data_IF_017958493929
#
_entry.id   IF_017958493929
#
_cell.length_a   1.000
_cell.length_b   1.000
_cell.length_c   1.000
_cell.angle_alpha   90.00
_cell.angle_beta   90.00
_cell.angle_gamma   90.00
#
_symmetry.space_group_name_H-M   'P 1'
#
loop_
_entity.id
_entity.type
_entity.pdbx_description
1 polymer ?
#
# COMPACT_ATOMS: atom_id res chain seq x y z
N UNK A 1 -16.78 15.88 -30.77
CA UNK A 1 -17.30 15.70 -29.75
C UNK A 1 -17.06 16.88 -28.57
N UNK A 2 -18.25 17.84 -28.33
CA UNK A 2 -17.58 19.04 -27.52
C UNK A 2 -17.35 18.44 -25.51
N UNK A 3 -16.51 20.05 -25.53
CA UNK A 3 -15.92 19.60 -24.09
C UNK A 3 -17.52 19.64 -23.39
N UNK A 4 -18.70 19.86 -23.91
CA UNK A 4 -19.90 20.44 -22.92
C UNK A 4 -20.36 18.69 -22.68
N UNK A 5 -20.48 17.65 -23.78
CA UNK A 5 -20.59 16.20 -23.59
C UNK A 5 -19.95 15.55 -22.29
N UNK A 6 -18.51 15.72 -22.32
CA UNK A 6 -18.01 15.68 -21.42
C UNK A 6 -18.03 16.08 -20.08
N UNK A 7 -18.51 17.21 -19.47
CA UNK A 7 -18.62 17.30 -18.14
C UNK A 7 -20.12 17.25 -18.08
N UNK A 8 -21.21 16.56 -19.31
CA UNK A 8 -22.49 16.49 -18.75
C UNK A 8 -21.82 14.61 -18.22
N UNK A 9 -21.20 14.08 -18.98
CA UNK A 9 -20.51 12.41 -18.57
C UNK A 9 -19.76 12.51 -17.45
N UNK A 10 -19.16 13.38 -17.01
CA UNK A 10 -18.75 13.25 -15.83
C UNK A 10 -19.53 13.83 -14.44
N UNK A 11 -20.39 15.06 -14.64
CA UNK A 11 -21.74 14.90 -13.87
C UNK A 11 -22.67 14.15 -13.48
N UNK A 12 -23.24 13.16 -15.04
CA UNK A 12 -23.05 11.44 -14.89
C UNK A 12 -22.65 10.88 -13.58
N UNK A 13 -21.33 10.87 -14.09
CA UNK A 13 -19.97 9.57 -13.37
C UNK A 13 -20.45 10.08 -11.41
N UNK A 14 -20.45 11.55 -11.66
CA UNK A 14 -20.65 11.78 -10.20
C UNK A 14 -21.74 11.21 -9.31
N UNK A 15 -22.89 11.35 -10.28
CA UNK A 15 -24.66 10.75 -9.87
C UNK A 15 -24.00 9.29 -9.41
N UNK A 16 -23.82 8.39 -10.33
CA UNK A 16 -23.57 7.13 -10.70
C UNK A 16 -22.94 6.78 -9.30
N UNK A 17 -21.97 7.49 -8.75
CA UNK A 17 -20.96 7.47 -7.82
C UNK A 17 -21.67 7.79 -6.39
N UNK A 18 -22.03 8.22 -6.62
CA UNK A 18 -22.93 9.09 -4.82
C UNK A 18 -24.00 7.88 -4.79
N UNK A 19 -24.41 7.27 -6.08
CA UNK A 19 -25.80 6.48 -6.25
C UNK A 19 -25.20 5.23 -6.03
N UNK A 20 -23.98 4.86 -6.05
CA UNK A 20 -23.23 3.15 -5.73
C UNK A 20 -23.37 2.16 -6.67
N UNK A 21 -23.88 3.24 -7.77
CA UNK A 21 -24.14 2.28 -9.31
C UNK A 21 -22.90 1.75 -10.29
N UNK A 22 -22.01 0.99 -9.57
CA UNK A 22 -20.87 0.78 -9.97
C UNK A 22 -20.60 0.19 -11.41
N UNK A 23 -21.39 -0.63 -12.02
CA UNK A 23 -21.72 -0.98 -13.44
C UNK A 23 -22.31 -0.04 -14.22
N UNK A 24 -22.76 1.08 -13.87
CA UNK A 24 -23.34 2.34 -14.93
C UNK A 24 -21.94 3.18 -14.84
N UNK A 25 -21.33 3.09 -13.92
CA UNK A 25 -20.17 4.02 -13.55
C UNK A 25 -18.88 3.54 -14.77
N UNK A 26 -19.03 1.84 -14.92
CA UNK A 26 -18.27 1.43 -15.98
C UNK A 26 -18.72 1.40 -17.46
N UNK A 27 -19.93 1.84 -17.72
CA UNK A 27 -20.55 1.78 -19.02
C UNK A 27 -19.94 3.37 -19.08
N UNK A 28 -20.35 4.12 -18.62
CA UNK A 28 -20.26 5.45 -18.80
C UNK A 28 -18.64 5.82 -18.79
N UNK A 29 -17.80 5.37 -18.00
CA UNK A 29 -16.58 5.25 -17.57
C UNK A 29 -15.69 5.27 -19.11
N UNK A 30 -15.90 3.96 -19.85
CA UNK A 30 -15.75 3.26 -20.55
C UNK A 30 -15.85 4.40 -22.47
N UNK A 31 -17.25 5.19 -22.15
CA UNK A 31 -17.52 6.02 -23.65
C UNK A 31 -16.93 7.20 -22.85
N UNK A 32 -16.08 7.60 -21.43
CA UNK A 32 -15.58 8.89 -21.47
C UNK A 32 -14.24 8.36 -21.66
N UNK A 33 -13.94 7.45 -22.04
CA UNK A 33 -12.50 7.19 -22.26
C UNK A 33 -12.17 7.05 -23.28
N UNK A 34 -13.22 6.74 -24.34
CA UNK A 34 -13.12 7.21 -25.95
C UNK A 34 -13.72 8.39 -26.51
N UNK A 35 -14.35 9.18 -25.76
CA UNK A 35 -14.72 10.39 -25.89
C UNK A 35 -12.99 11.28 -25.54
N UNK A 36 -12.16 10.85 -24.88
CA UNK A 36 -10.75 11.10 -24.29
C UNK A 36 -9.48 10.98 -25.35
N UNK A 37 -10.10 9.46 -25.92
CA UNK A 37 -9.22 8.61 -26.63
C UNK A 37 -9.30 9.80 -28.08
N UNK A 38 -10.45 9.68 -28.48
CA UNK A 38 -10.96 10.46 -29.78
C UNK A 38 -10.55 12.33 -29.74
N UNK A 39 -10.37 12.63 -28.51
CA UNK A 39 -9.97 14.16 -28.03
C UNK A 39 -7.49 13.87 -27.99
N UNK A 40 -7.36 12.92 -27.73
CA UNK A 40 -6.17 12.82 -27.60
C UNK A 40 -5.57 13.43 -26.39
N UNK A 41 -6.19 13.34 -25.16
CA UNK A 41 -5.95 13.79 -23.83
C UNK A 41 -5.76 12.81 -23.31
N UNK A 42 -5.54 11.44 -23.25
CA UNK A 42 -4.91 10.44 -22.67
C UNK A 42 -3.82 10.55 -21.77
N UNK A 43 -2.62 11.38 -22.50
CA UNK A 43 -1.57 11.41 -22.37
C UNK A 43 -1.44 13.30 -22.12
N UNK A 44 -0.99 13.91 -21.18
CA UNK A 44 -1.11 14.93 -21.09
C UNK A 44 0.32 15.35 -21.98
N UNK A 45 -0.36 16.41 -23.06
CA UNK A 45 1.26 16.84 -24.24
C UNK A 45 0.95 18.50 -23.70
N UNK A 46 2.26 19.12 -23.91
CA UNK A 46 2.00 20.54 -23.40
C UNK A 46 1.31 21.52 -24.55
N UNK A 47 0.22 21.05 -25.21
CA UNK A 47 -0.46 21.83 -26.08
C UNK A 47 -2.03 21.07 -26.03
N UNK A 48 -2.29 20.24 -24.76
CA UNK A 48 -3.59 20.49 -24.26
C UNK A 48 -4.48 21.46 -24.29
N UNK A 49 -5.79 21.88 -24.10
CA UNK A 49 -6.30 23.08 -23.40
C UNK A 49 -6.19 22.60 -21.95
N UNK A 50 -6.24 23.46 -21.17
CA UNK A 50 -6.38 23.30 -19.64
C UNK A 50 -7.93 22.82 -19.24
N UNK A 51 -9.06 23.13 -19.95
CA UNK A 51 -10.45 22.78 -19.50
C UNK A 51 -10.46 21.17 -19.80
N UNK A 52 -9.69 20.92 -20.78
CA UNK A 52 -9.53 19.44 -21.14
C UNK A 52 -8.93 18.51 -20.41
N UNK A 53 -7.84 18.66 -19.84
CA UNK A 53 -6.70 18.39 -18.93
C UNK A 53 -7.75 18.45 -17.57
N UNK A 54 -8.34 19.44 -17.30
CA UNK A 54 -8.83 19.14 -15.76
C UNK A 54 -10.11 17.95 -15.67
N UNK A 55 -10.76 18.16 -16.91
CA UNK A 55 -12.08 16.91 -17.24
C UNK A 55 -11.14 15.74 -17.32
N UNK A 56 -9.82 15.44 -18.16
CA UNK A 56 -9.30 13.92 -18.18
C UNK A 56 -8.91 13.78 -17.01
N UNK A 57 -8.08 14.23 -16.23
CA UNK A 57 -7.83 13.95 -14.85
C UNK A 57 -9.02 13.65 -13.98
N UNK A 58 -10.42 14.72 -13.50
CA UNK A 58 -11.31 14.43 -13.00
C UNK A 58 -11.66 12.57 -13.55
N UNK A 59 -11.61 12.22 -14.87
CA UNK A 59 -12.48 11.23 -15.38
C UNK A 59 -11.73 9.98 -14.51
N UNK A 60 -10.04 10.16 -14.62
CA UNK A 60 -9.05 9.54 -14.57
C UNK A 60 -9.41 8.80 -13.35
N UNK A 61 -9.27 10.15 -11.92
CA UNK A 61 -9.87 10.02 -10.85
C UNK A 61 -10.85 9.37 -10.01
N UNK A 62 -11.89 9.45 -10.88
CA UNK A 62 -13.28 8.76 -10.45
C UNK A 62 -13.32 7.31 -10.95
N UNK A 63 -12.26 6.82 -11.97
CA UNK A 63 -11.92 5.88 -12.42
C UNK A 63 -11.53 4.92 -11.64
N UNK A 64 -10.24 6.08 -10.74
CA UNK A 64 -9.40 5.01 -10.03
C UNK A 64 -10.51 4.56 -8.74
N UNK A 65 -10.93 5.77 -7.79
CA UNK A 65 -12.18 5.26 -7.29
C UNK A 65 -13.35 4.12 -7.20
N UNK A 66 -13.93 4.38 -8.63
CA UNK A 66 -14.57 2.72 -9.03
C UNK A 66 -13.98 1.76 -8.82
N UNK A 67 -12.45 1.74 -8.86
CA UNK A 67 -12.02 0.42 -9.47
C UNK A 67 -11.89 0.00 -7.62
N UNK A 68 -11.23 1.13 -6.58
CA UNK A 68 -11.03 0.68 -5.44
C UNK A 68 -12.54 0.02 -4.69
N UNK A 69 -13.70 1.01 -4.94
CA UNK A 69 -15.27 0.34 -4.62
C UNK A 69 -14.99 -1.04 -5.50
N UNK A 70 -14.91 -1.42 -6.15
CA UNK A 70 -15.12 -2.88 -6.77
C UNK A 70 -14.08 -3.91 -5.85
N UNK A 71 -13.12 -3.48 -5.49
CA UNK A 71 -11.98 -4.29 -4.81
C UNK A 71 -11.23 -4.88 -5.76
N UNK A 72 -11.02 -3.49 -7.63
CA UNK A 72 -9.94 -4.44 -8.47
C UNK A 72 -8.88 -3.24 -8.14
N UNK A 73 -7.54 -4.50 -7.68
CA UNK A 73 -6.47 -3.31 -7.58
C UNK A 73 -5.46 -3.29 -7.84
N UNK A 74 -5.23 -4.04 -8.90
CA UNK A 74 -4.98 -3.88 -10.77
C UNK A 74 -5.49 -3.13 -11.29
N UNK A 75 -6.55 -3.07 -11.36
CA UNK A 75 -6.59 -1.73 -12.16
C UNK A 75 -6.83 -0.54 -11.84
N UNK A 76 -6.71 -0.22 -10.45
CA UNK A 76 -6.75 0.80 -9.61
C UNK A 76 -5.42 1.23 -9.66
N UNK A 77 -3.97 0.36 -9.50
CA UNK A 77 -2.63 0.66 -10.09
C UNK A 77 -2.42 0.71 -11.68
N UNK A 78 -3.29 0.43 -12.56
CA UNK A 78 -3.20 1.36 -13.72
C UNK A 78 -3.43 2.64 -13.82
N UNK A 79 -4.81 3.04 -12.76
CA UNK A 79 -5.10 4.29 -13.39
C UNK A 79 -4.26 5.14 -12.27
N UNK A 80 -3.82 4.66 -11.33
CA UNK A 80 -2.11 5.78 -10.46
C UNK A 80 -1.11 6.01 -11.96
N UNK A 81 -0.81 4.94 -12.49
CA UNK A 81 0.24 5.72 -13.21
C UNK A 81 -0.36 5.94 -14.35
N UNK A 82 -1.31 5.79 -14.46
CA UNK A 82 -2.02 6.89 -15.68
C UNK A 82 -2.40 8.31 -15.26
N UNK A 83 -2.32 8.88 -13.99
CA UNK A 83 -2.69 9.94 -13.17
C UNK A 83 -1.26 10.22 -12.91
N UNK A 84 0.34 9.73 -12.97
CA UNK A 84 1.35 10.16 -12.51
C UNK A 84 1.67 11.44 -13.69
N UNK A 85 1.64 11.56 -15.28
CA UNK A 85 1.80 12.54 -15.62
C UNK A 85 1.45 13.78 -15.22
N UNK A 86 0.07 13.51 -15.02
CA UNK A 86 -0.97 14.67 -14.79
C UNK A 86 -0.61 15.41 -13.78
N UNK A 87 -0.11 14.72 -12.60
CA UNK A 87 0.42 15.59 -11.29
C UNK A 87 1.51 16.08 -11.38
N UNK A 88 2.22 15.34 -12.33
CA UNK A 88 3.98 15.57 -12.42
C UNK A 88 3.61 17.49 -12.95
N UNK A 89 2.81 16.87 -14.43
CA UNK A 89 2.73 18.87 -15.20
C UNK A 89 1.71 19.67 -14.15
N UNK A 90 0.74 19.15 -13.19
CA UNK A 90 0.50 20.27 -11.74
C UNK A 90 1.43 20.75 -11.43
N UNK A 91 2.21 19.71 -11.03
CA UNK A 91 3.42 20.47 -9.94
C UNK A 91 4.00 21.33 -10.99
N UNK A 92 4.55 21.16 -11.83
CA UNK A 92 5.69 22.49 -12.66
C UNK A 92 4.66 23.29 -13.05
N UNK A 93 3.00 23.51 -13.01
CA UNK A 93 2.58 25.02 -13.46
C UNK A 93 2.68 25.48 -12.01
N UNK A 94 2.30 24.86 -10.67
CA UNK A 94 1.99 25.57 -9.33
C UNK A 94 3.54 25.97 -9.28
N UNK A 95 4.65 25.25 -9.53
CA UNK A 95 6.10 25.84 -8.87
C UNK A 95 6.51 26.85 -9.99
N UNK A 96 6.10 26.87 -11.27
CA UNK A 96 6.53 27.90 -12.13
C UNK A 96 5.50 29.55 -12.45
N UNK A 97 4.45 29.09 -12.51
CA UNK A 97 3.28 29.97 -12.47
C UNK A 97 2.84 30.97 -11.41
N UNK A 98 2.88 30.27 -10.52
CA UNK A 98 1.61 30.61 -9.43
C UNK A 98 0.43 31.39 -9.09
N UNK A 99 -0.53 30.81 -9.89
CA UNK A 99 -1.53 31.52 -10.70
C UNK A 99 -2.37 30.01 -11.17
N UNK A 100 -3.22 29.83 -10.00
CA UNK A 100 -4.05 28.97 -9.80
C UNK A 100 -5.55 29.01 -10.75
N UNK A 101 -5.40 29.90 -11.99
CA UNK A 101 -6.63 30.51 -12.19
C UNK A 101 -7.02 29.76 -13.16
N UNK A 102 -6.21 28.89 -14.35
CA UNK A 102 -6.06 27.98 -15.46
C UNK A 102 -6.12 26.58 -14.74
N UNK A 103 -5.81 26.28 -14.48
CA UNK A 103 -6.10 24.83 -13.77
C UNK A 103 -6.66 24.75 -12.24
N UNK A 104 -8.28 23.94 -12.70
CA UNK A 104 -8.94 23.99 -11.13
C UNK A 104 -8.53 23.16 -10.03
N UNK A 105 -7.67 23.56 -9.81
CA UNK A 105 -6.97 22.37 -8.30
C UNK A 105 -7.55 22.19 -7.41
N UNK A 106 -8.75 22.70 -7.24
CA UNK A 106 -9.51 23.11 -6.36
C UNK A 106 -10.39 21.16 -6.20
N UNK A 107 -10.77 20.66 -7.78
CA UNK A 107 -11.49 19.28 -7.97
C UNK A 107 -10.17 18.44 -7.89
N UNK A 108 -9.03 18.93 -7.71
CA UNK A 108 -7.75 17.32 -7.58
C UNK A 108 -8.37 16.58 -6.41
N UNK A 109 -8.60 14.96 -6.47
CA UNK A 109 -8.45 14.65 -5.61
C UNK A 109 -6.93 13.64 -5.65
N UNK A 110 -6.15 14.44 -5.86
CA UNK A 110 -4.15 13.59 -5.88
C UNK A 110 -4.17 13.14 -4.28
N UNK A 111 -4.36 14.31 -3.22
CA UNK A 111 -4.02 13.63 -1.79
C UNK A 111 -4.74 12.04 -1.55
N UNK A 112 -6.20 12.63 -2.07
CA UNK A 112 -7.31 11.54 -1.34
C UNK A 112 -6.44 9.72 -2.22
N UNK A 113 -6.21 10.30 -3.31
CA UNK A 113 -5.70 8.91 -4.62
C UNK A 113 -4.35 8.20 -4.07
N UNK A 114 -3.61 9.03 -3.81
CA UNK A 114 -2.09 9.03 -3.31
C UNK A 114 -2.12 8.07 -2.13
N UNK A 115 -3.06 8.61 -0.62
CA UNK A 115 -3.33 8.32 0.60
C UNK A 115 -3.90 6.93 -0.17
N UNK A 116 -5.05 6.73 -0.52
CA UNK A 116 -5.05 5.53 -1.34
C UNK A 116 -4.19 4.34 -1.50
N UNK A 117 -3.49 4.81 -2.85
CA UNK A 117 -2.47 3.49 -2.91
C UNK A 117 -1.77 3.46 -2.16
N UNK A 118 -0.97 4.58 -1.49
CA UNK A 118 -0.31 4.38 0.25
C UNK A 118 -0.83 2.65 0.76
N UNK A 119 -2.11 3.39 0.89
CA UNK A 119 -2.74 1.87 1.81
C UNK A 119 -3.00 0.93 1.14
N UNK A 120 -3.17 0.60 -0.39
CA UNK A 120 -2.97 -0.79 -1.15
C UNK A 120 -1.51 -0.93 -0.80
N UNK A 121 -0.34 -0.21 -0.93
CA UNK A 121 0.82 -0.99 -1.01
C UNK A 121 0.99 -1.77 0.78
N UNK A 122 0.51 -0.89 1.38
CA UNK A 122 0.50 -1.63 2.93
C UNK A 122 0.11 -2.61 3.12
N UNK A 123 -1.35 -2.69 2.41
CA UNK A 123 -2.27 -4.15 2.46
C UNK A 123 -1.13 -5.23 1.78
N UNK A 124 -0.23 -4.98 0.89
CA UNK A 124 0.29 -5.79 0.23
C UNK A 124 1.57 -6.40 0.96
N UNK A 125 1.76 -5.69 1.75
CA UNK A 125 3.11 -5.80 2.52
C UNK A 125 4.30 -5.35 2.02
N UNK A 126 4.13 -4.16 0.79
CA UNK A 126 4.96 -3.49 -0.45
C UNK A 126 5.67 -2.55 0.75
N UNK A 127 6.80 -2.36 1.92
CA UNK A 127 6.97 -1.29 2.31
C UNK A 127 8.12 -0.67 1.65
N UNK A 128 8.68 -1.67 0.71
CA UNK A 128 9.63 -0.43 -0.42
C UNK A 128 9.26 0.09 -1.12
N UNK A 129 7.98 0.17 -2.12
CA UNK A 129 7.25 0.95 -2.93
C UNK A 129 6.61 2.09 -1.90
N UNK A 130 6.15 1.79 -0.93
CA UNK A 130 5.89 2.64 -0.26
C UNK A 130 6.63 3.75 0.45
N UNK A 131 7.86 3.39 0.75
CA UNK A 131 8.71 4.33 1.00
C UNK A 131 9.27 5.43 -0.21
N UNK A 132 9.04 4.64 -1.36
CA UNK A 132 9.58 5.18 -2.39
C UNK A 132 8.64 6.48 -3.19
N UNK A 133 7.47 5.92 -2.97
CA UNK A 133 6.22 7.48 -3.05
C UNK A 133 6.31 8.07 -1.89
N UNK A 134 6.52 7.68 -0.83
CA UNK A 134 6.29 8.52 0.47
C UNK A 134 8.22 9.88 0.55
N UNK A 135 9.24 9.23 -0.15
CA UNK A 135 10.10 10.16 -0.48
C UNK A 135 9.83 11.66 -1.36
N UNK A 136 9.46 10.76 -2.61
CA UNK A 136 8.80 11.77 -3.41
C UNK A 136 7.84 12.72 -3.43
N UNK A 137 6.88 12.27 -2.23
CA UNK A 137 5.69 13.12 -1.84
C UNK A 137 6.54 14.26 -0.27
N UNK A 138 7.35 13.99 0.34
CA UNK A 138 8.54 14.48 1.23
C UNK A 138 9.12 15.08 0.35
N UNK A 139 10.03 14.96 -0.59
CA UNK A 139 10.64 16.02 -1.49
C UNK A 139 9.51 17.38 -1.81
N UNK A 140 8.64 16.62 -2.50
CA UNK A 140 7.38 17.66 -2.46
C UNK A 140 7.33 18.64 -1.92
N UNK A 141 6.61 18.19 -0.87
CA UNK A 141 6.65 19.27 0.61
C UNK A 141 7.53 20.29 0.75
N UNK A 142 8.52 19.39 1.04
CA UNK A 142 9.66 20.07 1.50
C UNK A 142 10.22 21.49 0.47
N UNK A 143 9.58 21.40 -0.67
CA UNK A 143 9.92 22.41 -2.29
C UNK A 143 8.55 23.89 -1.73
N UNK A 144 7.13 22.97 -1.62
CA UNK A 144 6.42 23.65 -1.43
C UNK A 144 6.33 24.81 0.05
N UNK A 145 7.68 24.41 0.84
CA UNK A 145 7.19 24.45 2.13
C UNK A 145 6.44 23.97 2.98
N UNK A 146 5.65 22.85 2.96
CA UNK A 146 4.30 22.70 3.62
C UNK A 146 5.00 21.02 4.37
N UNK A 147 4.40 20.06 5.36
CA UNK A 147 4.62 19.57 5.51
C UNK A 147 3.52 18.02 5.20
N UNK A 148 4.37 17.34 4.58
CA UNK A 148 3.43 15.71 4.17
C UNK A 148 2.17 15.60 5.12
N UNK A 149 2.29 15.70 6.37
CA UNK A 149 1.60 15.24 7.20
C UNK A 149 0.40 16.53 7.71
N UNK A 150 0.50 17.50 7.28
CA UNK A 150 -0.34 18.58 6.96
C UNK A 150 -1.61 18.01 6.14
N UNK A 151 -1.39 16.88 5.09
CA UNK A 151 -2.27 16.24 4.54
C UNK A 151 -3.53 15.45 5.29
N UNK A 152 -4.62 14.96 5.57
CA UNK A 152 -5.21 14.40 6.46
C UNK A 152 -5.50 12.78 5.72
N UNK A 153 -5.18 12.82 4.46
CA UNK A 153 -5.32 11.94 3.81
C UNK A 153 -4.22 11.05 3.18
N UNK A 154 -3.19 11.69 3.76
CA UNK A 154 -1.55 10.84 3.88
C UNK A 154 -1.09 10.93 4.74
N UNK A 155 -1.50 11.84 6.02
CA UNK A 155 -1.25 11.10 7.32
C UNK A 155 -2.06 10.05 7.68
N UNK A 156 -3.33 9.66 7.84
CA UNK A 156 -3.86 8.54 8.05
C UNK A 156 -2.30 7.05 7.79
N UNK A 157 -2.40 7.27 6.08
CA UNK A 157 -0.95 6.15 5.88
C UNK A 157 0.36 5.90 6.53
N UNK A 158 0.19 6.61 6.73
CA UNK A 158 2.16 7.41 7.23
C UNK A 158 2.07 6.89 9.04
N UNK A 159 0.99 6.93 9.94
CA UNK A 159 0.74 7.17 11.35
C UNK A 159 0.54 5.44 11.45
N UNK A 160 -0.12 4.93 10.75
CA UNK A 160 -0.40 3.47 10.30
C UNK A 160 0.86 2.93 9.74
N UNK A 161 1.23 3.22 9.27
CA UNK A 161 2.99 2.20 8.84
C UNK A 161 3.87 2.97 9.94
N UNK A 162 3.83 3.93 10.46
CA UNK A 162 4.67 3.90 11.50
C UNK A 162 4.80 3.04 12.79
N UNK A 163 3.12 3.46 12.95
CA UNK A 163 2.72 2.39 14.33
C UNK A 163 2.97 0.78 14.16
N UNK A 164 2.92 0.26 12.68
CA UNK A 164 3.34 -1.21 12.16
C UNK A 164 4.65 -1.20 12.61
N UNK A 165 5.29 -0.05 11.85
CA UNK A 165 6.96 -0.34 12.26
C UNK A 165 7.29 -0.53 13.76
N UNK A 166 7.06 0.44 14.60
CA UNK A 166 7.25 0.20 16.03
C UNK A 166 6.38 -1.35 16.80
N UNK A 167 5.65 -1.52 15.62
CA UNK A 167 5.49 -3.01 16.47
C UNK A 167 3.92 -2.51 17.41
N UNK A 168 3.53 -1.39 17.56
CA UNK A 168 2.34 -1.34 18.26
C UNK A 168 1.10 -1.35 17.72
N UNK A 169 0.86 -2.31 17.35
CA UNK A 169 -0.32 -3.36 16.75
C UNK A 169 -1.17 -2.70 17.45
N UNK A 170 -1.67 -2.56 18.76
CA UNK A 170 -3.08 -1.80 19.57
C UNK A 170 -3.92 -0.44 18.99
N UNK A 171 -2.11 0.41 18.52
CA UNK A 171 -2.56 1.92 18.41
C UNK A 171 -3.30 1.11 16.87
N UNK A 172 -2.81 0.40 15.91
CA UNK A 172 -3.24 0.39 14.35
C UNK A 172 -4.29 -0.13 14.56
N UNK A 173 -4.88 -1.34 15.39
CA UNK A 173 -6.16 -1.86 16.20
C UNK A 173 -7.48 -0.74 15.96
N UNK A 174 -6.89 0.41 16.99
CA UNK A 174 -8.04 1.31 17.14
C UNK A 174 -7.66 2.30 16.31
N UNK A 175 -6.89 2.56 15.39
CA UNK A 175 -7.32 3.56 14.02
C UNK A 175 -8.18 2.73 13.33
N UNK A 176 -7.88 1.78 13.13
CA UNK A 176 -8.92 0.71 12.19
C UNK A 176 -10.49 0.76 12.47
N UNK A 177 -10.71 0.62 13.82
CA UNK A 177 -11.88 0.47 14.31
C UNK A 177 -12.31 1.36 14.58
N UNK A 178 -11.81 2.91 15.39
CA UNK A 178 -12.57 3.67 15.59
C UNK A 178 -13.66 4.53 14.48
N UNK A 179 -13.54 4.39 13.42
CA UNK A 179 -14.18 5.20 12.38
C UNK A 179 -12.86 6.68 12.16
N UNK A 180 -12.35 6.89 12.49
CA UNK A 180 -10.87 7.43 12.35
C UNK A 180 -10.20 8.05 10.98
N UNK A 181 -11.42 7.46 10.08
CA UNK A 181 -10.99 6.98 8.72
C UNK A 181 -11.22 8.47 7.96
N UNK A 182 -10.53 8.81 7.09
CA UNK A 182 -10.71 10.30 6.13
C UNK A 182 -11.60 10.68 5.52
N UNK A 183 -12.45 9.15 4.98
CA UNK A 183 -13.15 8.77 3.78
C UNK A 183 -13.32 7.21 3.77
N UNK A 184 -14.95 7.07 3.25
CA UNK A 184 -15.61 5.99 3.14
C UNK A 184 -14.85 5.08 2.40
N UNK A 185 -14.21 5.68 1.63
CA UNK A 185 -12.74 4.17 0.41
C UNK A 185 -11.74 3.51 1.32
N UNK A 186 -11.73 4.18 2.47
CA UNK A 186 -10.45 3.66 2.88
C UNK A 186 -10.75 2.98 3.88
N UNK A 187 -11.97 2.73 4.15
CA UNK A 187 -12.28 1.47 5.26
C UNK A 187 -12.23 0.20 4.46
N UNK A 188 -12.55 0.35 3.28
CA UNK A 188 -12.24 -0.81 2.01
C UNK A 188 -11.04 -1.71 2.32
N UNK A 189 -9.86 -0.69 3.01
CA UNK A 189 -8.61 -1.56 2.92
C UNK A 189 -8.58 -1.86 4.59
N UNK A 190 -9.29 -1.50 5.37
CA UNK A 190 -9.10 -2.17 7.04
C UNK A 190 -9.02 -3.22 6.74
N UNK A 191 -10.09 -4.34 6.71
CA UNK A 191 -10.31 -5.82 6.89
C UNK A 191 -9.47 -6.39 5.87
N UNK A 192 -8.60 -5.94 5.05
CA UNK A 192 -7.46 -6.52 4.36
C UNK A 192 -6.55 -6.29 5.35
N UNK A 193 -6.18 -5.20 5.74
CA UNK A 193 -5.08 -5.12 6.49
C UNK A 193 -5.23 -5.81 8.02
N UNK A 194 -6.27 -5.71 8.34
CA UNK A 194 -6.23 -6.86 9.74
C UNK A 194 -6.21 -7.94 9.67
N UNK A 195 -6.12 -8.29 8.13
CA UNK A 195 -5.79 -9.93 7.74
C UNK A 195 -4.36 -10.02 7.93
N UNK A 196 -3.54 -8.86 7.26
CA UNK A 196 -1.81 -8.76 6.95
C UNK A 196 -1.55 -8.63 8.29
N UNK A 197 -1.84 -7.72 9.02
CA UNK A 197 -1.42 -7.76 10.34
C UNK A 197 -1.25 -8.88 11.73
N UNK A 198 -2.65 -9.67 11.16
CA UNK A 198 -2.67 -10.54 12.22
C UNK A 198 -1.69 -11.56 11.89
N UNK A 199 -1.21 -11.92 10.14
CA UNK A 199 -0.59 -12.73 10.05
C UNK A 199 1.32 -12.56 10.55
N UNK A 200 1.29 -10.91 10.50
CA UNK A 200 2.70 -10.69 10.54
C UNK A 200 2.68 -10.96 12.04
N UNK A 201 2.13 -10.45 13.26
CA UNK A 201 1.48 -10.91 14.48
C UNK A 201 1.93 -12.25 14.88
N UNK A 202 1.03 -13.17 14.03
CA UNK A 202 1.40 -14.41 14.19
C UNK A 202 2.77 -14.92 13.90
N UNK A 203 3.68 -14.46 12.44
CA UNK A 203 4.93 -15.02 11.93
C UNK A 203 5.84 -14.00 13.36
N UNK A 204 5.81 -13.67 13.86
CA UNK A 204 6.37 -12.95 15.10
C UNK A 204 6.37 -13.59 16.19
N UNK A 205 4.77 -14.42 16.39
CA UNK A 205 4.53 -15.13 18.15
C UNK A 205 5.53 -16.47 17.61
N UNK A 206 5.51 -17.15 16.56
CA UNK A 206 5.90 -18.09 16.31
C UNK A 206 7.22 -18.23 16.59
N UNK A 207 8.14 -16.76 16.11
CA UNK A 207 9.26 -16.47 16.62
C UNK A 207 9.73 -16.73 17.95
N UNK A 208 8.88 -15.65 18.71
CA UNK A 208 9.16 -14.93 20.18
C UNK A 208 8.69 -16.36 21.47
N UNK A 209 7.98 -17.04 21.18
CA UNK A 209 7.39 -17.70 21.86
C UNK A 209 7.21 -19.56 21.19
N UNK A 210 7.73 -20.83 22.80
CA UNK A 210 7.44 -21.88 22.19
C UNK A 210 5.97 -22.39 22.32
N UNK A 211 4.94 -21.51 23.57
CA UNK A 211 3.34 -22.02 23.19
C UNK A 211 2.85 -20.45 23.85
N UNK A 212 1.62 -21.11 23.68
CA UNK A 212 0.70 -19.67 24.13
C UNK A 212 -0.70 -20.02 24.41
N UNK A 213 -1.26 -19.95 25.92
CA UNK A 213 -2.70 -20.11 26.11
C UNK A 213 -3.69 -19.81 24.69
N UNK A 214 -4.67 -20.03 24.46
CA UNK A 214 -5.73 -19.31 23.73
C UNK A 214 -6.20 -18.62 23.64
N UNK A 215 -6.55 -18.16 24.67
CA UNK A 215 -6.78 -16.45 25.69
C UNK A 215 -5.66 -15.26 25.65
N UNK A 216 -4.60 -15.69 25.47
CA UNK A 216 -3.32 -14.90 25.48
C UNK A 216 -3.43 -14.34 24.11
N UNK A 217 -3.64 -15.82 23.04
CA UNK A 217 -3.59 -15.71 21.19
C UNK A 217 -4.75 -14.65 20.97
N UNK A 218 -6.00 -14.78 21.76
CA UNK A 218 -7.16 -14.37 21.48
C UNK A 218 -6.79 -12.72 21.82
N UNK A 219 -6.17 -12.23 22.88
CA UNK A 219 -5.99 -10.84 23.30
C UNK A 219 -4.86 -10.11 21.91
N UNK A 220 -4.21 -10.88 21.52
CA UNK A 220 -2.75 -10.79 21.11
C UNK A 220 -3.84 -10.27 19.74
N UNK A 221 -4.18 -11.19 18.98
CA UNK A 221 -4.25 -11.46 17.20
C UNK A 221 -6.02 -10.54 17.38
N UNK A 222 -6.37 -9.96 18.57
CA UNK A 222 -8.02 -9.34 18.67
C UNK A 222 -9.08 -9.56 18.10
N UNK A 223 -8.77 -11.31 18.31
CA UNK A 223 -9.99 -11.97 18.00
C UNK A 223 -11.36 -12.09 18.83
N UNK A 224 -12.70 -11.74 18.70
CA UNK A 224 -13.64 -11.74 19.20
C UNK A 224 -14.40 -13.13 19.94
N UNK A 225 -13.79 -14.39 19.38
CA UNK A 225 -13.91 -15.97 19.67
C UNK A 225 -12.94 -16.56 20.14
N UNK A 226 -12.70 -18.05 20.99
CA UNK A 226 -11.78 -18.59 21.39
C UNK A 226 -12.02 -19.79 19.96
N UNK A 227 -12.92 -20.07 18.97
CA UNK A 227 -13.16 -20.92 18.42
C UNK A 227 -12.26 -19.88 16.83
N UNK A 228 -12.49 -18.80 16.55
CA UNK A 228 -11.66 -18.43 15.62
C UNK A 228 -10.51 -18.20 15.56
N UNK A 229 -9.86 -18.44 16.68
CA UNK A 229 -8.15 -18.60 17.33
C UNK A 229 -7.98 -20.01 16.80
N UNK A 230 -8.88 -21.25 17.29
CA UNK A 230 -8.80 -22.55 16.74
C UNK A 230 -8.63 -22.74 15.35
N UNK A 231 -9.63 -22.02 14.69
CA UNK A 231 -9.60 -21.88 13.19
C UNK A 231 -8.20 -21.48 12.63
N UNK A 232 -7.83 -20.51 12.56
CA UNK A 232 -6.73 -19.73 12.74
C UNK A 232 -5.15 -20.53 12.70
N UNK A 233 -5.18 -21.23 14.29
CA UNK A 233 -4.29 -22.09 14.72
C UNK A 233 -4.31 -23.30 13.82
N UNK A 234 -5.37 -23.71 13.25
CA UNK A 234 -5.73 -25.04 11.87
C UNK A 234 -5.22 -24.44 10.97
N UNK A 235 -5.53 -23.23 10.31
CA UNK A 235 -4.88 -22.82 9.30
C UNK A 235 -2.94 -22.79 9.09
N UNK A 236 -2.88 -22.45 10.30
CA UNK A 236 -1.16 -21.80 10.37
C UNK A 236 -0.59 -23.51 10.74
N UNK A 237 -1.58 -24.76 10.92
CA UNK A 237 -0.98 -26.15 10.86
C UNK A 237 -0.05 -25.93 12.67
N UNK A 238 -0.50 -24.64 13.59
CA UNK A 238 -0.12 -24.67 15.16
C UNK A 238 -0.76 -26.12 15.88
N UNK A 239 -0.16 -26.51 16.43
CA UNK A 239 -0.49 -28.11 17.45
C UNK A 239 -1.10 -27.35 19.28
N UNK A 240 -2.69 -28.12 18.90
CA UNK A 240 -3.45 -27.69 20.06
C UNK A 240 -2.87 -28.53 20.70
N UNK A 241 -2.49 -28.51 22.21
CA UNK A 241 -2.78 -28.95 23.56
C UNK A 241 -3.03 -28.53 24.61
N UNK A 242 -4.12 -29.49 25.68
CA UNK A 242 -4.43 -29.03 26.65
C UNK A 242 -4.73 -28.00 26.95
N UNK A 243 -5.49 -26.73 25.79
CA UNK A 243 -6.17 -25.40 25.93
C UNK A 243 -4.67 -24.89 25.62
N UNK A 244 -3.68 -24.95 25.30
CA UNK A 244 -2.20 -24.12 24.71
C UNK A 244 -1.72 -24.42 23.13
N UNK A 245 -1.44 -23.58 22.39
CA UNK A 245 -0.99 -24.01 21.00
C UNK A 245 0.53 -23.66 21.19
N UNK A 246 0.99 -24.68 20.43
CA UNK A 246 2.11 -25.13 20.57
C UNK A 246 2.26 -24.56 18.74
N UNK A 247 3.61 -23.57 18.89
CA UNK A 247 3.97 -23.45 17.36
C UNK A 247 5.26 -24.14 16.88
N UNK A 248 5.23 -24.43 15.91
CA UNK A 248 6.31 -25.45 15.23
C UNK A 248 7.34 -24.74 15.92
N UNK A 249 8.11 -24.94 16.67
CA UNK A 249 9.32 -25.00 17.08
C UNK A 249 10.17 -25.64 16.29
N UNK A 250 11.12 -24.10 15.61
CA UNK A 250 12.11 -24.75 14.43
C UNK A 250 13.19 -25.88 15.00
N UNK A 251 13.06 -26.18 16.20
CA UNK A 251 13.57 -27.67 16.64
C UNK A 251 13.35 -28.78 15.74
N UNK A 252 12.00 -28.99 14.89
CA UNK A 252 11.42 -29.96 13.70
C UNK A 252 12.08 -29.59 12.63
N UNK A 253 12.41 -28.22 12.34
CA UNK A 253 13.01 -28.07 10.87
C UNK A 253 14.40 -28.41 11.29
N UNK A 254 14.49 -28.44 12.26
CA UNK A 254 16.53 -27.90 12.59
C UNK A 254 17.00 -29.84 12.59
N UNK A 255 16.32 -30.59 12.42
CA UNK A 255 16.56 -32.14 12.49
C UNK A 255 17.17 -31.84 10.33
N UNK A 256 16.40 -31.18 10.01
CA UNK A 256 16.89 -31.02 8.23
C UNK A 256 17.90 -29.74 7.97
N UNK A 257 17.44 -28.59 8.56
CA UNK A 257 18.52 -27.76 8.29
C UNK A 257 19.89 -27.62 9.63
N UNK A 258 19.64 -28.34 10.83
CA UNK A 258 21.03 -28.32 10.71
C UNK A 258 21.95 -29.20 10.69
N UNK A 259 20.95 -29.69 9.86
CA UNK A 259 22.42 -30.97 8.88
C UNK A 259 22.69 -30.32 7.42
N UNK A 260 21.97 -28.72 7.02
CA UNK A 260 22.57 -27.74 6.20
C UNK A 260 23.57 -26.86 7.24
N UNK A 261 22.67 -26.56 8.35
CA UNK A 261 23.97 -24.73 9.04
C UNK A 261 25.05 -25.52 9.13
N UNK A 262 24.90 -27.00 10.10
CA UNK A 262 26.62 -27.58 10.16
C UNK A 262 27.30 -28.02 8.91
N UNK A 263 26.70 -28.07 8.04
CA UNK A 263 27.31 -28.03 6.46
C UNK A 263 27.86 -26.49 6.48
N UNK A 264 26.64 -25.42 6.41
CA UNK A 264 27.07 -23.95 5.80
C UNK A 264 28.57 -23.65 7.06
N UNK A 265 28.13 -24.27 8.40
CA UNK A 265 29.03 -23.84 9.42
C UNK A 265 30.66 -24.34 8.87
N UNK A 266 30.70 -25.47 8.93
CA UNK A 266 31.74 -26.54 7.81
C UNK A 266 32.23 -25.68 6.50
N UNK A 267 31.57 -25.50 5.37
CA UNK A 267 31.89 -24.11 4.59
C UNK A 267 32.18 -23.26 4.39
N UNK A 268 31.91 -22.51 6.03
CA UNK A 268 32.01 -21.18 5.94
C UNK A 268 33.34 -21.11 6.91
N UNK A 269 33.61 -21.78 7.54
CA UNK A 269 35.00 -22.85 7.94
C UNK A 269 36.03 -22.79 7.37
N UNK A 270 35.47 -23.68 6.10
CA UNK A 270 36.04 -23.97 5.02
C UNK A 270 36.81 -22.70 4.49
N UNK A 271 35.96 -21.63 4.46
CA UNK A 271 36.33 -20.20 3.55
C UNK A 271 37.04 -19.24 4.52
N UNK A 272 37.27 -19.65 5.60
CA UNK A 272 37.75 -19.09 6.78
C UNK A 272 39.70 -19.41 6.40
N UNK A 273 39.58 -20.77 6.69
CA UNK A 273 40.77 -21.24 6.18
C UNK A 273 41.14 -21.56 5.35
N UNK A 274 40.46 -21.32 4.03
CA UNK A 274 40.87 -20.72 2.80
C UNK A 274 41.54 -19.44 2.73
N UNK A 275 40.70 -18.50 3.18
CA UNK A 275 41.01 -16.97 3.52
C UNK A 275 42.60 -16.94 4.17
N UNK A 276 42.36 -17.57 4.92
CA UNK A 276 44.11 -17.52 5.85
C UNK A 276 45.17 -18.15 5.03
N UNK A 277 44.58 -19.50 4.64
CA UNK A 277 45.57 -19.73 3.19
C UNK A 277 46.51 -18.82 2.73
N UNK A 278 45.57 -18.24 1.86
CA UNK A 278 45.40 -17.05 0.83
C UNK A 278 46.24 -15.71 1.32
N UNK A 279 46.01 -15.10 2.69
CA UNK A 279 46.60 -14.52 3.04
C UNK A 279 47.81 -14.77 3.41
N UNK A 280 48.41 -15.94 3.59
CA UNK A 280 49.45 -16.23 4.33
C UNK A 280 50.50 -16.30 3.08
N UNK A 281 50.04 -16.85 1.84
CA UNK A 281 50.48 -17.43 0.35
C UNK A 281 51.45 -16.21 0.03
N UNK A 282 50.16 -15.15 0.09
CA UNK A 282 50.51 -13.51 -0.31
C UNK A 282 51.66 -12.89 0.40
N UNK A 283 51.53 -13.21 1.11
CA UNK A 283 52.86 -12.86 2.33
C UNK A 283 54.23 -13.45 2.19
N UNK A 284 53.78 -14.80 2.05
CA UNK A 284 55.00 -15.40 1.76
C UNK A 284 55.74 -15.30 -0.07
N UNK A 285 55.03 -14.76 -0.53
CA UNK A 285 55.48 -14.11 -2.11
C UNK A 285 56.05 -13.32 -1.87
N UNK A 286 57.54 -12.79 -1.94
CA UNK A 286 58.22 -11.87 -1.78
C UNK A 286 57.39 -11.27 -3.17
N UNK A 287 57.49 -9.01 -2.91
CA UNK A 287 57.03 -8.34 -4.02
C UNK A 287 58.67 -8.44 -4.24
#
# INVERSE_FOLDING_TARGET
MAPDELQALVTGLHGSLQNEQLDQALALLSRSKLALLQLNALIPTSSTPPRLFSLAREILELGAITSIRRGDAPSFTRYYQQLQPFYDIERHIIATQGNTSQINVHTSQRSKITGLYLLLLLSMGNNTDFHTVLEGLVEEASIQGRIVEDDPFIKYPVELERSLMEGSYDKVWRETKLENVPSPDFGLFSDILIGTIRSEIADCSEKAYPSLPISNIKNLLFFNSEGAVIEFAKERGWTLKDGRVYFPTQEEQTDEDASQSEKQILLTGGNVIENAIGYARQLETIV
#
